data_IF_677147446066
#
_entry.id   IF_677147446066
#
_cell.length_a   1.000
_cell.length_b   1.000
_cell.length_c   1.000
_cell.angle_alpha   90.00
_cell.angle_beta   90.00
_cell.angle_gamma   90.00
#
_symmetry.space_group_name_H-M   'P 1'
#
loop_
_entity.id
_entity.type
_entity.pdbx_description
1 polymer ?
#
# COMPACT_ATOMS: atom_id res chain seq x y z
N UNK A 1 -7.92 0.48 8.16
CA UNK A 1 -7.12 1.73 7.42
C UNK A 1 -6.21 2.84 8.93
N UNK A 2 -6.18 2.95 9.72
CA UNK A 2 -5.52 3.59 10.60
C UNK A 2 -4.83 2.78 11.41
N UNK A 3 -5.35 1.40 12.20
CA UNK A 3 -4.31 0.35 12.69
C UNK A 3 -2.63 0.29 11.35
N UNK A 4 -3.05 0.03 9.74
CA UNK A 4 -1.98 -0.25 9.46
C UNK A 4 -1.53 0.95 9.33
N UNK A 5 -1.86 2.51 9.32
CA UNK A 5 -0.67 3.44 9.30
C UNK A 5 -0.15 3.31 10.45
N UNK A 6 -0.64 3.48 11.83
CA UNK A 6 0.21 3.65 12.68
C UNK A 6 0.95 2.42 13.30
N UNK A 7 1.35 1.33 12.75
CA UNK A 7 1.88 0.24 12.76
C UNK A 7 1.56 -0.74 13.68
N UNK A 8 0.27 -0.61 13.99
CA UNK A 8 -0.60 -1.66 15.04
C UNK A 8 -0.44 -2.97 15.16
N UNK A 9 -0.69 -3.46 15.89
CA UNK A 9 -0.85 -5.16 16.19
C UNK A 9 -1.40 -6.07 14.82
N UNK A 10 -0.16 -6.90 14.34
CA UNK A 10 -0.75 -7.44 13.05
C UNK A 10 -0.95 -6.90 11.66
N UNK A 11 -0.70 -5.70 11.89
CA UNK A 11 -0.36 -4.83 10.26
C UNK A 11 0.97 -4.99 9.35
N UNK A 12 0.71 -4.90 8.53
CA UNK A 12 2.26 -5.60 7.69
C UNK A 12 2.70 -4.54 7.53
N UNK A 13 2.56 -3.04 7.83
CA UNK A 13 3.94 -1.92 7.84
C UNK A 13 4.55 -2.86 9.52
N UNK A 14 3.64 -2.80 10.60
CA UNK A 14 4.77 -3.57 11.81
C UNK A 14 5.60 -4.52 11.42
N UNK A 15 5.58 -5.38 10.95
CA UNK A 15 6.01 -6.80 10.96
C UNK A 15 6.81 -6.70 9.32
N UNK A 16 6.90 -5.88 9.00
CA UNK A 16 7.66 -5.68 7.56
C UNK A 16 9.05 -4.86 7.97
N UNK A 17 8.44 -3.26 9.31
CA UNK A 17 9.46 -2.98 10.00
C UNK A 17 10.09 -3.64 10.84
N UNK A 18 9.56 -4.81 11.72
CA UNK A 18 10.50 -5.31 12.99
C UNK A 18 10.83 -6.50 12.48
N UNK A 19 10.69 -7.53 11.72
CA UNK A 19 10.67 -8.78 11.69
C UNK A 19 11.02 -8.94 9.95
N UNK A 20 11.17 -8.31 9.38
CA UNK A 20 11.89 -8.02 7.77
C UNK A 20 10.56 -9.48 7.10
N UNK A 21 8.97 -9.68 7.71
CA UNK A 21 8.38 -10.49 6.87
C UNK A 21 7.44 -9.52 6.13
N UNK A 22 7.42 -10.01 5.03
CA UNK A 22 6.43 -9.80 3.97
C UNK A 22 5.17 -11.39 4.17
N UNK A 23 4.37 -10.67 5.12
CA UNK A 23 2.97 -11.46 5.04
C UNK A 23 1.98 -10.95 3.79
N UNK A 24 1.92 -12.60 2.72
CA UNK A 24 1.19 -11.65 1.53
C UNK A 24 -0.40 -11.09 2.07
N UNK A 25 -0.91 -11.69 3.13
CA UNK A 25 -2.18 -11.79 3.29
C UNK A 25 -2.29 -10.59 4.19
N UNK A 26 -1.35 -10.15 4.86
CA UNK A 26 -1.22 -8.84 5.55
C UNK A 26 -1.64 -7.51 4.68
N UNK A 27 -0.15 -8.01 3.35
CA UNK A 27 -0.42 -7.12 2.40
C UNK A 27 -1.46 -6.69 1.71
N UNK A 28 -2.05 -7.86 1.65
CA UNK A 28 -3.32 -8.08 0.63
C UNK A 28 -4.57 -7.35 1.15
N UNK A 29 -4.38 -7.32 2.74
CA UNK A 29 -5.31 -6.57 3.84
C UNK A 29 -4.89 -4.94 3.97
N UNK A 30 -3.89 -4.27 3.63
CA UNK A 30 -3.32 -3.18 3.50
C UNK A 30 -4.10 -2.77 2.07
N UNK A 31 -3.65 -3.23 0.90
CA UNK A 31 -4.28 -3.01 -0.28
C UNK A 31 -5.90 -2.78 -0.16
N UNK A 32 -6.42 -3.73 0.10
CA UNK A 32 -7.75 -3.41 0.06
C UNK A 32 -8.50 -2.73 1.12
N UNK A 33 -7.90 -2.08 2.07
CA UNK A 33 -7.49 -0.97 2.88
C UNK A 33 -7.94 0.14 1.93
N UNK A 34 -6.74 0.54 1.51
CA UNK A 34 -6.43 1.55 0.82
C UNK A 34 -7.26 1.93 -0.27
N UNK A 35 -7.64 1.08 -1.21
CA UNK A 35 -8.44 0.69 -1.82
C UNK A 35 -9.47 1.71 -1.42
N UNK A 36 -10.63 0.29 -0.56
CA UNK A 36 -11.74 1.04 -0.19
C UNK A 36 -11.54 2.89 0.35
N UNK A 37 -10.62 3.22 1.07
CA UNK A 37 -9.98 4.43 1.45
C UNK A 37 -10.43 5.58 0.03
N UNK A 38 -9.94 5.14 -1.02
CA UNK A 38 -9.86 5.96 -2.24
C UNK A 38 -11.30 5.91 -2.76
N UNK A 39 -11.83 4.92 -3.04
CA UNK A 39 -13.21 5.08 -3.24
C UNK A 39 -14.27 5.88 -2.09
N UNK A 40 -13.93 6.08 -1.26
CA UNK A 40 -14.89 6.86 0.06
C UNK A 40 -14.61 8.02 -0.31
N UNK A 41 -13.51 8.50 -0.92
CA UNK A 41 -12.46 9.68 -0.73
C UNK A 41 -12.46 10.29 -2.02
N UNK A 42 -13.27 9.77 -3.08
CA UNK A 42 -12.90 10.02 -4.34
C UNK A 42 -13.24 11.49 -4.71
N UNK A 43 -14.29 11.63 -4.56
CA UNK A 43 -14.92 13.41 -4.65
C UNK A 43 -14.05 14.47 -3.21
N UNK A 44 -13.72 13.84 -2.64
CA UNK A 44 -12.87 14.81 -1.42
C UNK A 44 -12.51 15.75 -1.70
N UNK A 45 -12.61 17.13 -1.03
CA UNK A 45 -11.15 17.85 -1.52
C UNK A 45 -10.75 18.49 -0.34
N UNK A 46 -11.00 17.77 0.77
CA UNK A 46 -10.05 17.92 2.15
C UNK A 46 -9.55 16.66 2.63
N UNK A 47 -8.41 16.20 2.33
CA UNK A 47 -7.88 15.05 3.26
C UNK A 47 -7.57 14.87 4.37
N UNK A 48 -7.89 14.76 5.59
CA UNK A 48 -7.44 14.45 6.80
C UNK A 48 -5.62 14.01 6.82
N UNK A 49 -5.07 14.79 7.31
CA UNK A 49 -3.68 14.89 7.80
C UNK A 49 -3.24 13.29 7.70
N UNK A 50 -3.62 12.52 9.01
CA UNK A 50 -3.14 11.58 9.22
C UNK A 50 -3.45 10.50 7.83
N UNK A 51 -4.28 10.43 7.24
CA UNK A 51 -4.65 9.52 6.13
C UNK A 51 -3.65 9.99 5.05
N UNK A 52 -3.00 11.41 4.71
CA UNK A 52 -1.95 11.70 3.47
C UNK A 52 -1.22 11.19 4.04
N UNK A 53 -0.64 11.74 5.67
CA UNK A 53 0.69 11.01 5.80
C UNK A 53 0.49 9.41 6.17
N UNK A 54 -0.15 8.62 6.57
CA UNK A 54 -0.24 7.63 5.91
C UNK A 54 -0.02 5.99 4.30
N UNK A 55 -0.59 7.01 3.53
CA UNK A 55 -0.75 6.70 2.28
C UNK A 55 0.62 7.29 1.68
N UNK A 56 1.26 8.33 1.86
CA UNK A 56 2.56 8.44 1.63
C UNK A 56 3.96 8.05 2.54
N UNK A 57 3.59 7.47 3.34
CA UNK A 57 4.17 7.18 4.49
C UNK A 57 4.69 5.23 4.05
N UNK A 58 3.26 4.92 3.49
CA UNK A 58 3.43 3.17 3.57
C UNK A 58 4.30 3.21 1.75
N UNK A 59 3.71 3.73 1.14
CA UNK A 59 4.21 3.80 -0.32
C UNK A 59 5.72 4.15 -0.38
N UNK A 60 6.07 5.02 0.01
CA UNK A 60 7.92 5.41 0.19
C UNK A 60 8.49 4.02 0.91
N UNK A 61 7.77 3.41 2.42
CA UNK A 61 9.05 2.98 3.29
C UNK A 61 8.80 1.28 3.07
N UNK A 62 7.55 1.01 1.72
CA UNK A 62 7.87 -0.49 1.67
C UNK A 62 8.79 -0.23 0.59
N UNK A 63 8.06 0.26 -0.64
CA UNK A 63 9.72 0.74 -1.49
C UNK A 63 11.14 0.74 -1.17
N UNK A 64 11.36 1.52 0.26
CA UNK A 64 12.55 1.36 0.15
C UNK A 64 13.17 0.39 1.22
N UNK A 65 12.24 -0.21 1.20
CA UNK A 65 12.83 -1.69 2.10
C UNK A 65 13.32 -2.57 0.85
N UNK A 66 11.77 -2.63 -0.15
CA UNK A 66 12.39 -3.81 -1.65
C UNK A 66 13.16 -3.39 -1.99
N UNK A 67 13.61 -2.37 -2.54
CA UNK A 67 15.08 -1.56 -3.29
C UNK A 67 16.44 -1.85 -2.70
N UNK A 68 15.77 -2.41 -1.04
CA UNK A 68 17.43 -2.30 -0.53
C UNK A 68 18.17 -3.78 -0.94
N UNK A 69 19.34 -3.71 -0.72
CA UNK A 69 20.22 -5.08 -1.73
C UNK A 69 19.65 -6.29 -0.76
N UNK A 70 20.07 -5.89 0.38
CA UNK A 70 19.43 -7.18 1.49
C UNK A 70 18.46 -7.38 1.70
N UNK A 71 17.01 -7.28 1.52
CA UNK A 71 16.04 -7.36 1.40
C UNK A 71 15.70 -8.85 1.32
N UNK A 72 15.07 -9.49 2.20
CA UNK A 72 15.21 -11.00 1.78
C UNK A 72 13.52 -11.66 1.10
N UNK A 73 14.23 -11.97 -0.49
CA UNK A 73 13.09 -12.03 -1.13
C UNK A 73 12.99 -13.39 -1.36
N UNK A 74 11.25 -13.61 -0.95
CA UNK A 74 10.49 -14.79 -1.03
C UNK A 74 10.14 -15.00 -1.99
N UNK A 75 9.56 -13.81 -2.97
CA UNK A 75 9.18 -14.04 -4.14
C UNK A 75 9.63 -13.46 -5.24
N UNK A 76 9.08 -13.24 -6.44
CA UNK A 76 9.97 -13.08 -7.83
C UNK A 76 10.22 -11.16 -7.25
N UNK A 77 11.16 -10.81 -8.52
CA UNK A 77 11.27 -9.24 -8.82
C UNK A 77 9.75 -8.72 -9.32
N UNK A 78 9.36 -9.01 -10.06
CA UNK A 78 7.90 -9.17 -10.93
C UNK A 78 6.97 -8.88 -9.80
N UNK A 79 6.58 -9.56 -8.49
CA UNK A 79 5.70 -9.41 -7.76
C UNK A 79 6.21 -8.64 -7.08
N UNK A 80 7.35 -8.55 -6.43
CA UNK A 80 7.79 -7.11 -5.75
C UNK A 80 7.06 -5.65 -6.44
N UNK A 81 7.68 -5.67 -7.48
CA UNK A 81 7.67 -4.18 -8.13
C UNK A 81 6.25 -3.97 -8.59
N UNK A 82 5.16 -5.19 -8.52
CA UNK A 82 3.89 -5.07 -8.82
C UNK A 82 3.37 -4.33 -7.40
N UNK A 83 3.77 -5.02 -6.40
CA UNK A 83 3.47 -4.95 -5.12
C UNK A 83 3.70 -3.27 -5.06
N UNK A 84 4.97 -2.82 -5.42
CA UNK A 84 4.93 -1.40 -5.14
C UNK A 84 4.44 -0.39 -6.17
N UNK A 85 4.03 -0.63 -7.34
CA UNK A 85 3.27 0.01 -8.46
C UNK A 85 2.05 0.04 -7.77
N UNK A 86 1.18 -0.92 -7.33
CA UNK A 86 -0.12 -0.84 -6.58
C UNK A 86 0.18 0.16 -4.95
N UNK A 87 0.81 0.14 -4.25
CA UNK A 87 0.96 1.70 -3.58
C UNK A 87 0.78 2.87 -4.14
N UNK A 88 1.84 3.01 -4.99
CA UNK A 88 2.27 4.20 -5.70
C UNK A 88 0.65 4.37 -6.33
N UNK A 89 0.27 3.97 -7.37
CA UNK A 89 -1.22 3.67 -7.66
C UNK A 89 -2.27 3.97 -7.15
N UNK A 90 -2.50 3.59 -5.63
CA UNK A 90 -3.44 4.10 -4.57
C UNK A 90 -3.37 5.52 -3.90
N UNK A 91 -1.64 5.25 -3.52
CA UNK A 91 -1.88 6.68 -3.24
C UNK A 91 -1.92 7.83 -4.14
N UNK A 92 -1.13 7.88 -5.40
CA UNK A 92 -1.39 8.66 -6.88
C UNK A 92 -3.13 8.88 -6.71
N UNK A 93 -4.03 7.80 -6.19
CA UNK A 93 -5.39 7.43 -6.61
C UNK A 93 -6.01 8.94 -5.42
N UNK A 94 -5.57 8.20 -4.06
CA UNK A 94 -5.86 8.94 -3.21
C UNK A 94 -5.72 10.07 -2.77
N UNK A 95 -4.83 10.64 -3.59
CA UNK A 95 -4.49 12.45 -3.55
C UNK A 95 -4.86 13.31 -4.81
N UNK A 96 -4.84 12.53 -6.00
CA UNK A 96 -5.70 13.09 -7.31
C UNK A 96 -7.71 12.95 -7.03
N UNK A 97 -7.96 11.65 -6.97
CA UNK A 97 -9.40 11.74 -6.87
C UNK A 97 -9.52 10.49 -7.99
N UNK A 98 -8.48 10.65 -8.95
CA UNK A 98 -8.34 9.91 -9.95
C UNK A 98 -8.03 8.64 -10.32
N UNK A 99 -9.55 7.34 -10.26
CA UNK A 99 -8.71 6.20 -10.21
C UNK A 99 -8.07 5.49 -11.01
N UNK A 100 -7.12 5.17 -11.29
CA UNK A 100 -5.63 4.95 -12.40
C UNK A 100 -6.59 3.42 -13.19
N UNK A 101 -7.56 2.56 -12.24
CA UNK A 101 -7.89 1.60 -13.04
C UNK A 101 -8.92 1.37 -13.40
N UNK A 102 -9.65 2.98 -13.65
CA UNK A 102 -10.79 3.14 -14.16
C UNK A 102 -11.54 2.62 -15.67
N UNK A 103 -12.04 1.29 -16.12
CA UNK A 103 -12.43 0.50 -16.80
C UNK A 103 -11.73 -0.73 -17.14
N UNK A 104 -10.42 -1.18 -16.08
CA UNK A 104 -9.77 -2.41 -16.34
C UNK A 104 -10.12 -3.09 -14.92
N UNK A 105 -9.88 -4.38 -15.11
CA UNK A 105 -9.51 -4.85 -13.64
C UNK A 105 -8.53 -4.77 -12.87
N UNK A 106 -7.83 -3.45 -12.92
CA UNK A 106 -6.87 -3.38 -12.27
C UNK A 106 -6.61 -3.55 -10.71
N UNK A 107 -7.42 -4.36 -10.02
CA UNK A 107 -6.93 -4.40 -8.50
C UNK A 107 -6.94 -5.65 -8.47
N UNK A 108 -7.20 -6.59 -9.41
CA UNK A 108 -6.85 -8.00 -9.36
C UNK A 108 -5.67 -8.60 -7.85
N UNK A 109 -5.47 -9.95 -7.28
CA UNK A 109 -4.43 -10.01 -6.31
C UNK A 109 -3.68 -10.30 -7.56
N UNK A 110 -2.14 -10.19 -6.85
CA UNK A 110 -1.08 -10.02 -7.53
C UNK A 110 -0.60 -10.96 -7.18
N UNK A 111 -0.21 -11.86 -7.93
CA UNK A 111 0.21 -13.42 -7.88
C UNK A 111 1.77 -13.59 -7.69
#
# INVERSE_FOLDING_TARGET
MQREFQAGEGSFVLRLRSDLQWDRQAFGNLVSAMQACCREHESTQVLDRWMAEGFWYTQWFVRSWVDHPNFPRTYTQDYYQKACTRLDDLAQWFFSGINPYEGESGLDPIE
#
